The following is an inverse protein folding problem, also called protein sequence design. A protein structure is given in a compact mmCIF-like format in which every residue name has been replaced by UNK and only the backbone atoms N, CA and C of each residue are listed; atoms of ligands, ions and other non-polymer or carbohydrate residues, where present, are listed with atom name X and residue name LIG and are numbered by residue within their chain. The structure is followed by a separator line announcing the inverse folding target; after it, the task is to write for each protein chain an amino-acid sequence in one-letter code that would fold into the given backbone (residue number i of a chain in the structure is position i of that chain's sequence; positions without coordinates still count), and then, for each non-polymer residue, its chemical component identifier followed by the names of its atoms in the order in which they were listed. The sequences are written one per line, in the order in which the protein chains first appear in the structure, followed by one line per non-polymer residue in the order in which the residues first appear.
data_IF_819155928257
#
_entry.id   IF_819155928257
#
_cell.length_a   1.000
_cell.length_b   1.000
_cell.length_c   1.000
_cell.angle_alpha   90.00
_cell.angle_beta   90.00
_cell.angle_gamma   90.00
#
_symmetry.space_group_name_H-M   'P 1'
#
loop_
_entity.id
_entity.type
_entity.pdbx_description
1 polymer ?
#
# COMPACT_ATOMS: atom_id res chain seq x y z
N UNK A 1 -13.70 83.57 42.55
CA UNK A 1 -13.12 82.88 43.64
C UNK A 1 -14.38 81.35 44.15
N UNK A 2 -15.60 81.77 43.66
CA UNK A 2 -16.12 80.26 43.92
C UNK A 2 -16.28 79.26 43.09
N UNK A 3 -16.15 79.39 41.92
CA UNK A 3 -15.76 78.70 40.74
C UNK A 3 -14.57 77.84 40.66
N UNK A 4 -12.96 79.03 41.35
CA UNK A 4 -11.76 78.16 41.73
C UNK A 4 -12.06 76.99 42.35
N UNK A 5 -12.37 77.05 43.83
CA UNK A 5 -12.65 76.42 45.01
C UNK A 5 -13.46 75.21 44.68
N UNK A 6 -14.39 75.37 44.30
CA UNK A 6 -15.23 74.27 43.09
C UNK A 6 -14.30 73.62 42.25
N UNK A 7 -13.75 73.78 41.83
CA UNK A 7 -13.12 73.00 40.92
C UNK A 7 -11.28 71.99 41.77
N UNK A 8 -11.46 73.16 42.43
CA UNK A 8 -9.91 72.25 43.57
C UNK A 8 -10.70 71.62 44.21
N UNK A 9 -11.87 71.57 44.74
CA UNK A 9 -12.85 70.43 45.68
C UNK A 9 -13.16 69.07 44.51
N UNK A 10 -13.36 69.34 43.22
CA UNK A 10 -13.72 67.92 42.65
C UNK A 10 -12.84 67.16 41.98
N UNK A 11 -11.49 67.94 41.92
CA UNK A 11 -10.44 67.54 41.45
C UNK A 11 -9.28 66.64 43.03
N UNK A 12 -9.88 67.34 43.66
CA UNK A 12 -9.50 66.71 45.27
C UNK A 12 -10.07 65.20 45.53
N UNK A 13 -11.68 65.56 45.11
CA UNK A 13 -12.49 64.05 45.56
C UNK A 13 -12.26 63.15 44.34
N UNK A 14 -11.64 63.59 43.30
CA UNK A 14 -11.32 62.64 42.08
C UNK A 14 -10.16 61.99 42.74
N UNK A 15 -9.19 62.72 43.18
CA UNK A 15 -7.88 62.13 43.19
C UNK A 15 -7.77 61.72 44.68
N UNK A 16 -8.43 61.44 45.74
CA UNK A 16 -8.52 60.73 46.98
C UNK A 16 -9.31 60.81 47.31
N UNK A 17 -11.02 60.67 47.06
CA UNK A 17 -12.20 59.75 47.32
C UNK A 17 -11.94 58.74 46.53
N UNK A 18 -11.38 57.78 47.11
CA UNK A 18 -11.39 56.45 45.74
C UNK A 18 -12.79 55.61 45.60
N UNK A 19 -13.61 56.14 46.61
CA UNK A 19 -14.99 55.00 46.79
C UNK A 19 -15.79 54.87 45.18
N UNK A 20 -15.96 55.90 44.38
CA UNK A 20 -16.70 55.66 43.25
C UNK A 20 -16.04 54.60 42.14
N UNK A 21 -14.32 54.42 42.73
CA UNK A 21 -13.14 53.29 41.53
C UNK A 21 -13.76 52.14 42.54
N UNK A 22 -13.11 51.93 43.37
CA UNK A 22 -13.40 51.07 44.58
C UNK A 22 -14.87 50.58 44.32
N UNK A 23 -16.01 51.08 44.38
CA UNK A 23 -17.10 50.63 44.46
C UNK A 23 -18.15 50.28 42.75
N UNK A 24 -16.80 51.00 41.55
CA UNK A 24 -17.11 50.33 40.68
C UNK A 24 -16.19 49.36 40.00
N UNK A 25 -15.17 48.99 40.15
CA UNK A 25 -14.38 47.53 40.36
C UNK A 25 -14.76 46.23 40.98
N UNK A 26 -15.67 46.89 42.14
CA UNK A 26 -16.36 45.43 42.72
C UNK A 26 -17.87 44.97 42.22
N UNK A 27 -18.14 46.03 41.30
CA UNK A 27 -19.33 45.59 40.80
C UNK A 27 -19.29 45.45 39.26
N UNK A 28 -17.71 45.50 38.50
CA UNK A 28 -17.66 44.71 37.88
C UNK A 28 -17.18 43.33 37.96
N UNK A 29 -16.60 43.13 39.54
CA UNK A 29 -16.21 41.86 39.62
C UNK A 29 -17.26 41.02 39.53
N UNK A 30 -18.11 41.07 40.54
CA UNK A 30 -19.40 40.66 40.62
C UNK A 30 -19.97 40.18 39.65
N UNK A 31 -20.41 41.70 38.44
CA UNK A 31 -21.07 40.63 36.67
C UNK A 31 -19.66 39.65 36.57
N UNK A 32 -18.78 39.94 36.18
CA UNK A 32 -17.86 39.19 35.49
C UNK A 32 -17.76 38.09 35.58
N UNK A 33 -17.64 37.55 37.00
CA UNK A 33 -17.55 36.12 38.28
C UNK A 33 -18.38 35.62 38.50
N UNK A 34 -19.53 36.33 39.34
CA UNK A 34 -20.73 35.89 39.55
C UNK A 34 -21.84 35.91 38.40
N UNK A 35 -21.88 36.30 38.03
CA UNK A 35 -22.92 36.28 36.94
C UNK A 35 -22.82 35.89 35.90
N UNK A 36 -21.71 36.40 34.59
CA UNK A 36 -21.12 35.81 33.66
C UNK A 36 -20.42 34.74 33.61
N UNK A 37 -19.56 34.01 34.54
CA UNK A 37 -18.86 32.70 34.59
C UNK A 37 -19.54 31.92 35.40
N UNK A 38 -20.62 32.00 36.23
CA UNK A 38 -21.70 30.85 37.00
C UNK A 38 -22.19 30.15 35.84
N UNK A 39 -22.82 30.91 34.32
CA UNK A 39 -24.39 30.04 33.86
C UNK A 39 -23.28 29.41 33.07
N UNK A 40 -22.28 29.58 32.67
CA UNK A 40 -21.22 29.04 31.45
C UNK A 40 -20.63 27.46 32.02
N UNK A 41 -20.11 27.78 33.77
CA UNK A 41 -19.59 26.68 33.50
C UNK A 41 -20.44 25.34 34.36
N UNK A 42 -21.74 26.14 34.78
CA UNK A 42 -22.44 25.00 35.22
C UNK A 42 -23.04 24.46 33.93
N UNK A 43 -23.34 24.91 32.47
CA UNK A 43 -23.61 24.60 31.39
C UNK A 43 -22.44 23.58 30.99
N UNK A 44 -21.09 24.08 31.08
CA UNK A 44 -20.15 22.38 31.04
C UNK A 44 -20.44 21.28 31.78
N UNK A 45 -20.60 21.61 33.21
CA UNK A 45 -20.50 20.63 34.17
C UNK A 45 -21.51 19.75 33.72
N UNK A 46 -23.04 20.00 33.30
CA UNK A 46 -24.09 19.54 32.76
C UNK A 46 -23.90 18.77 31.39
N UNK A 47 -22.95 19.26 30.62
CA UNK A 47 -22.84 18.68 29.58
C UNK A 47 -21.73 17.74 29.82
N UNK A 48 -20.89 17.68 30.43
CA UNK A 48 -19.68 16.76 31.02
C UNK A 48 -20.77 15.59 31.28
N UNK A 49 -21.66 15.65 32.27
CA UNK A 49 -22.35 14.59 33.23
C UNK A 49 -23.44 13.86 31.75
N UNK A 50 -23.95 15.23 30.71
CA UNK A 50 -24.49 14.20 29.83
C UNK A 50 -23.66 13.17 29.25
N UNK A 51 -22.88 13.39 28.93
CA UNK A 51 -21.89 12.67 27.81
C UNK A 51 -21.23 11.28 28.54
N UNK A 52 -20.62 11.86 29.97
CA UNK A 52 -20.66 10.84 31.13
C UNK A 52 -21.56 9.65 31.49
N UNK A 53 -23.01 10.39 31.47
CA UNK A 53 -23.68 9.09 31.73
C UNK A 53 -24.00 8.47 30.26
N UNK A 54 -24.45 8.84 29.15
CA UNK A 54 -24.30 8.71 28.06
C UNK A 54 -23.32 7.39 27.31
N UNK A 55 -22.32 8.15 27.70
CA UNK A 55 -20.88 6.89 27.49
C UNK A 55 -21.32 5.53 28.38
N UNK A 56 -21.85 6.03 30.00
CA UNK A 56 -21.91 4.73 30.55
C UNK A 56 -22.92 4.17 30.61
N UNK A 57 -24.00 4.77 30.52
CA UNK A 57 -25.37 3.93 30.42
C UNK A 57 -25.85 3.12 29.23
N UNK A 58 -24.97 3.83 27.65
CA UNK A 58 -25.56 3.62 26.48
C UNK A 58 -24.01 2.96 26.01
N UNK A 59 -22.85 3.62 25.64
CA UNK A 59 -21.88 3.55 24.60
C UNK A 59 -20.94 1.92 25.08
N UNK A 60 -20.20 2.00 26.33
CA UNK A 60 -19.86 0.96 26.52
C UNK A 60 -20.25 -0.38 26.17
N UNK A 61 -22.23 -0.62 26.50
CA UNK A 61 -22.39 -1.67 26.28
C UNK A 61 -22.69 -2.12 24.60
N UNK A 62 -22.87 -1.11 24.21
CA UNK A 62 -23.28 -0.94 22.62
C UNK A 62 -21.87 -1.93 21.66
N UNK A 63 -20.53 -1.01 22.58
CA UNK A 63 -19.63 -1.40 21.89
C UNK A 63 -19.52 -2.95 22.58
N UNK A 64 -19.36 -3.10 23.81
CA UNK A 64 -19.49 -4.47 23.97
C UNK A 64 -20.50 -5.79 23.09
N UNK A 65 -21.21 -5.28 22.85
CA UNK A 65 -22.48 -6.38 22.13
C UNK A 65 -21.58 -6.50 20.52
N UNK A 66 -21.22 -4.94 20.02
CA UNK A 66 -20.71 -4.96 18.85
C UNK A 66 -19.44 -5.92 18.41
N UNK A 67 -18.91 -5.74 19.67
CA UNK A 67 -17.30 -6.53 19.76
C UNK A 67 -17.73 -8.08 20.01
N UNK A 68 -18.27 -8.47 20.76
CA UNK A 68 -19.06 -9.67 20.65
C UNK A 68 -18.96 -10.39 19.73
N UNK A 69 -20.24 -10.04 18.42
CA UNK A 69 -20.92 -9.93 17.18
C UNK A 69 -19.42 -10.47 16.36
N UNK A 70 -18.75 -9.10 16.02
CA UNK A 70 -18.12 -8.76 14.67
C UNK A 70 -17.01 -9.17 15.11
N UNK A 71 -15.87 -9.17 16.25
CA UNK A 71 -14.91 -9.66 16.23
C UNK A 71 -14.83 -11.29 16.08
N UNK A 72 -15.10 -12.12 16.70
CA UNK A 72 -15.20 -13.49 16.40
C UNK A 72 -15.32 -14.00 15.10
N UNK A 73 -16.16 -13.34 13.97
CA UNK A 73 -16.21 -13.39 12.83
C UNK A 73 -14.82 -13.05 11.89
N UNK A 74 -14.81 -11.64 11.91
CA UNK A 74 -13.79 -11.33 11.76
C UNK A 74 -12.31 -12.14 11.97
N UNK A 75 -11.90 -12.62 13.21
CA UNK A 75 -11.08 -13.35 13.58
C UNK A 75 -11.34 -14.91 12.53
N UNK A 76 -12.25 -15.15 12.77
CA UNK A 76 -12.46 -17.05 12.00
C UNK A 76 -12.34 -16.68 10.59
N UNK A 77 -12.85 -15.41 9.51
CA UNK A 77 -12.32 -15.32 8.45
C UNK A 77 -11.00 -15.15 8.39
N UNK A 78 -10.12 -14.06 9.38
CA UNK A 78 -8.84 -14.08 9.13
C UNK A 78 -7.49 -15.37 9.18
N UNK A 79 -8.68 -16.28 10.28
CA UNK A 79 -7.59 -17.65 10.23
C UNK A 79 -8.00 -18.35 9.06
N UNK A 80 -8.94 -18.44 8.34
CA UNK A 80 -9.16 -19.08 7.17
C UNK A 80 -8.11 -18.62 6.41
N UNK A 81 -8.23 -17.29 6.07
CA UNK A 81 -7.30 -16.47 4.69
C UNK A 81 -5.80 -17.09 5.16
N UNK A 82 -5.26 -16.71 6.43
CA UNK A 82 -3.96 -17.35 6.96
C UNK A 82 -3.79 -18.82 6.47
N UNK A 83 -4.92 -19.61 7.05
CA UNK A 83 -4.30 -20.94 6.89
C UNK A 83 -4.44 -21.21 4.94
N UNK A 84 -5.51 -20.58 4.39
CA UNK A 84 -5.06 -20.67 2.51
C UNK A 84 -3.84 -20.07 2.41
N UNK A 85 -3.07 -18.87 2.57
CA UNK A 85 -2.20 -18.58 2.08
C UNK A 85 -0.81 -19.59 2.84
N UNK A 86 -1.02 -20.03 3.95
CA UNK A 86 0.02 -21.14 4.39
C UNK A 86 -0.16 -22.41 3.35
N UNK A 87 -1.10 -23.18 3.28
CA UNK A 87 -1.72 -24.12 2.32
C UNK A 87 -1.25 -23.69 0.60
N UNK A 88 -0.89 -22.43 0.27
CA UNK A 88 -0.29 -21.69 -0.98
C UNK A 88 1.17 -22.61 -1.15
N UNK A 89 1.76 -21.99 0.43
CA UNK A 89 3.21 -21.34 0.05
C UNK A 89 3.83 -23.13 0.54
N UNK A 90 3.60 -24.03 1.16
CA UNK A 90 3.62 -25.09 1.53
C UNK A 90 3.66 -25.58 0.12
N UNK A 91 2.23 -25.87 -0.53
CA UNK A 91 1.88 -26.20 -2.00
C UNK A 91 3.34 -26.21 -2.94
N UNK A 92 4.04 -24.47 -2.78
CA UNK A 92 5.20 -23.69 -3.73
C UNK A 92 6.21 -24.39 -3.76
N UNK A 93 6.45 -24.61 -2.15
CA UNK A 93 7.58 -25.40 -1.85
C UNK A 93 7.84 -26.96 -2.13
N UNK A 94 6.77 -27.65 -2.35
CA UNK A 94 6.43 -29.00 -2.55
C UNK A 94 6.69 -28.93 -4.13
N UNK A 95 6.22 -27.96 -4.64
CA UNK A 95 6.50 -28.15 -6.33
C UNK A 95 7.95 -27.28 -6.78
N UNK A 96 8.89 -26.35 -6.01
CA UNK A 96 9.89 -25.83 -5.69
C UNK A 96 10.55 -27.10 -6.17
N UNK A 97 10.32 -28.37 -5.00
CA UNK A 97 11.18 -29.54 -5.00
C UNK A 97 11.17 -30.34 -5.68
N UNK A 98 10.24 -30.59 -6.61
CA UNK A 98 9.91 -31.27 -8.08
C UNK A 98 11.24 -31.28 -8.68
N UNK A 99 12.20 -31.20 -8.82
CA UNK A 99 13.67 -32.00 -9.54
C UNK A 99 13.40 -32.76 -10.79
N UNK A 100 11.84 -33.46 -11.02
CA UNK A 100 11.64 -33.93 -11.62
C UNK A 100 11.16 -33.08 -12.72
N UNK A 101 10.45 -31.88 -13.23
CA UNK A 101 10.39 -31.40 -13.77
C UNK A 101 11.70 -31.03 -15.01
N UNK A 102 12.90 -30.34 -14.32
CA UNK A 102 13.55 -30.11 -14.54
C UNK A 102 14.83 -30.62 -14.87
N UNK A 103 14.95 -32.39 -14.33
CA UNK A 103 15.20 -33.01 -14.98
C UNK A 103 14.56 -33.72 -16.30
N UNK A 104 13.30 -33.89 -16.64
CA UNK A 104 12.55 -33.95 -18.12
C UNK A 104 12.66 -33.19 -18.99
N UNK A 105 13.24 -31.46 -18.49
CA UNK A 105 13.54 -30.68 -19.48
C UNK A 105 14.98 -30.93 -20.17
N UNK A 106 15.79 -31.40 -19.07
CA UNK A 106 17.57 -31.67 -19.26
C UNK A 106 17.44 -32.78 -20.79
N UNK A 107 16.65 -33.66 -20.33
CA UNK A 107 16.14 -34.92 -21.07
C UNK A 107 16.19 -34.63 -22.65
N UNK A 108 15.36 -34.10 -22.04
CA UNK A 108 14.40 -33.27 -23.45
C UNK A 108 15.16 -32.45 -24.55
N UNK A 109 16.25 -31.93 -23.85
CA UNK A 109 17.24 -30.73 -24.48
C UNK A 109 17.97 -31.99 -25.00
N UNK A 110 18.88 -32.64 -24.37
CA UNK A 110 20.19 -33.60 -24.76
C UNK A 110 19.20 -34.37 -26.30
N UNK A 111 17.72 -34.85 -26.14
CA UNK A 111 17.48 -35.78 -27.29
C UNK A 111 16.84 -34.98 -28.54
N UNK A 112 16.99 -33.59 -28.09
CA UNK A 112 16.68 -32.80 -29.57
C UNK A 112 17.85 -32.48 -29.89
N UNK A 113 19.19 -31.86 -28.99
CA UNK A 113 20.53 -31.75 -29.70
C UNK A 113 21.06 -32.81 -30.36
N UNK A 114 20.61 -34.15 -30.26
CA UNK A 114 21.09 -35.55 -30.67
C UNK A 114 20.27 -35.69 -32.44
N UNK A 115 18.89 -35.15 -32.51
CA UNK A 115 18.10 -35.25 -33.39
C UNK A 115 18.17 -34.40 -34.25
N UNK A 116 18.89 -33.01 -33.74
CA UNK A 116 19.58 -31.77 -34.58
C UNK A 116 20.99 -32.23 -35.67
N UNK A 117 21.70 -32.98 -34.41
CA UNK A 117 22.99 -33.49 -34.92
C UNK A 117 23.01 -34.39 -35.74
N UNK A 118 22.34 -35.46 -36.09
CA UNK A 118 21.71 -36.48 -36.95
C UNK A 118 21.30 -36.01 -37.74
N UNK A 119 20.43 -35.13 -38.07
CA UNK A 119 19.43 -34.22 -39.12
C UNK A 119 20.80 -33.87 -39.83
N UNK A 120 21.14 -32.87 -38.95
CA UNK A 120 22.65 -31.92 -39.42
C UNK A 120 23.44 -33.09 -40.24
N UNK A 121 23.92 -34.23 -40.21
CA UNK A 121 24.71 -34.69 -40.21
C UNK A 121 24.14 -35.49 -41.44
N UNK A 122 23.02 -36.16 -41.79
CA UNK A 122 22.85 -36.92 -43.43
C UNK A 122 21.96 -35.80 -43.86
N UNK A 123 22.06 -34.51 -44.18
CA UNK A 123 21.89 -33.58 -45.18
C UNK A 123 23.43 -33.33 -45.61
N UNK A 124 24.27 -32.98 -44.54
CA UNK A 124 25.77 -32.56 -44.76
C UNK A 124 26.02 -33.99 -45.71
N UNK A 125 25.79 -35.31 -45.35
CA UNK A 125 25.93 -36.35 -46.34
C UNK A 125 25.39 -36.67 -47.77
N UNK A 126 24.19 -36.21 -47.94
CA UNK A 126 23.33 -36.13 -48.99
C UNK A 126 23.88 -34.75 -50.11
N UNK A 127 24.33 -33.60 -49.35
CA UNK A 127 24.36 -32.41 -50.40
C UNK A 127 25.95 -32.69 -50.67
N UNK A 128 27.11 -33.77 -49.92
CA UNK A 128 28.41 -34.16 -50.27
C UNK A 128 28.32 -35.06 -51.52
N UNK A 129 27.15 -36.50 -51.88
CA UNK A 129 26.62 -37.03 -52.79
C UNK A 129 26.36 -36.60 -53.82
N UNK A 130 25.81 -35.59 -53.21
CA UNK A 130 25.14 -34.66 -54.95
C UNK A 130 26.34 -33.88 -55.33
N UNK A 131 27.35 -33.28 -55.01
CA UNK A 131 28.55 -32.55 -55.06
C UNK A 131 29.07 -33.63 -55.92
N UNK A 132 29.77 -34.58 -55.24
CA UNK A 132 30.41 -35.34 -56.27
C UNK A 132 29.82 -36.15 -57.17
N UNK A 133 28.59 -36.23 -57.37
CA UNK A 133 27.92 -36.60 -58.93
C UNK A 133 27.44 -35.85 -59.87
N UNK A 134 27.80 -34.36 -59.25
CA UNK A 134 27.56 -32.93 -60.10
C UNK A 134 28.97 -32.90 -60.82
N UNK A 135 30.22 -32.99 -59.68
CA UNK A 135 31.33 -33.24 -60.50
C UNK A 135 31.88 -34.15 -61.86
N UNK A 136 31.38 -35.44 -61.21
CA UNK A 136 31.74 -36.73 -61.91
C UNK A 136 30.99 -36.05 -63.45
N UNK A 137 29.53 -36.08 -63.56
CA UNK A 137 28.82 -35.35 -64.47
C UNK A 137 29.33 -33.89 -65.48
N UNK A 138 30.30 -33.25 -64.57
CA UNK A 138 30.82 -32.60 -64.95
C UNK A 138 32.02 -32.86 -66.25
N UNK A 139 33.03 -33.57 -65.09
CA UNK A 139 33.88 -34.22 -65.95
C UNK A 139 33.62 -34.92 -67.09
N UNK A 140 32.72 -35.79 -67.19
CA UNK A 140 32.02 -36.58 -68.22
C UNK A 140 31.70 -35.93 -69.14
N UNK A 141 30.95 -34.88 -69.32
CA UNK A 141 30.38 -33.32 -70.12
C UNK A 141 32.07 -33.26 -70.90
N UNK A 142 33.03 -32.90 -69.96
CA UNK A 142 34.10 -32.03 -70.53
C UNK A 142 34.90 -32.99 -71.29
N UNK A 143 35.33 -34.09 -71.25
CA UNK A 143 35.32 -35.11 -71.79
C UNK A 143 35.29 -35.73 -72.85
N UNK A 144 33.45 -35.87 -72.97
CA UNK A 144 33.08 -35.66 -74.49
C UNK A 144 32.79 -34.79 -75.11
N UNK A 145 32.67 -33.37 -74.58
CA UNK A 145 33.28 -32.33 -75.60
C UNK A 145 34.39 -32.22 -76.04
N UNK A 146 34.98 -32.71 -75.13
CA UNK A 146 36.77 -32.45 -76.00
C UNK A 146 36.32 -33.85 -77.07
N UNK A 147 35.90 -34.73 -77.16
CA UNK A 147 36.08 -36.04 -78.23
C UNK A 147 35.13 -35.94 -79.39
N UNK A 148 33.96 -34.79 -79.24
CA UNK A 148 33.50 -34.57 -79.96
C UNK A 148 33.99 -33.61 -80.97
N UNK A 149 34.65 -32.58 -80.33
CA UNK A 149 35.82 -31.47 -80.80
C UNK A 149 37.50 -31.77 -81.56
N UNK A 150 37.41 -33.36 -81.42
CA UNK A 150 38.42 -33.85 -82.55
C UNK A 150 37.93 -34.37 -84.05
N UNK A 151 36.87 -33.68 -83.89
CA UNK A 151 36.07 -34.31 -85.57
C UNK A 151 35.92 -33.20 -86.09
N UNK A 152 36.81 -32.11 -86.01
CA UNK A 152 37.30 -30.58 -87.06
C UNK A 152 38.81 -30.40 -86.99
#
# INVERSE_FOLDING_TARGET
MAAVIKDIGEIWSRLFDHRPFLSGEIKFFLREFEEKHSDREVERLFEILEWTTEIKETQIDRVKLASDVHLPNLNANLEVAVSMCNRILEKEELHRSDKTLEAKREIRKVEWETFIEDMTQKCTKVDATFSDKEEELREFYADLEKKLNIGK
#
